data_IF_462670645347
#
_entry.id   IF_462670645347
#
_cell.length_a   1.000
_cell.length_b   1.000
_cell.length_c   1.000
_cell.angle_alpha   90.00
_cell.angle_beta   90.00
_cell.angle_gamma   90.00
#
_symmetry.space_group_name_H-M   'P 1'
#
loop_
_entity.id
_entity.type
_entity.pdbx_description
1 polymer ?
#
# COMPACT_ATOMS: atom_id res chain seq x y z
N UNK A 1 -16.73 -4.51 57.35
CA UNK A 1 -15.60 -4.45 57.43
C UNK A 1 -15.25 -5.93 55.95
N UNK A 2 -15.93 -5.73 54.78
CA UNK A 2 -15.19 -5.69 53.57
C UNK A 2 -13.87 -6.29 53.41
N UNK A 3 -13.99 -7.69 52.79
CA UNK A 3 -13.22 -8.74 52.33
C UNK A 3 -12.59 -8.12 51.17
N UNK A 4 -11.26 -8.61 50.82
CA UNK A 4 -10.69 -8.35 49.65
C UNK A 4 -10.17 -9.66 49.05
N UNK A 5 -10.81 -8.90 47.72
CA UNK A 5 -10.68 -10.53 46.61
C UNK A 5 -8.66 -10.50 46.46
N UNK A 6 -8.42 -11.86 45.93
CA UNK A 6 -7.84 -12.54 45.62
C UNK A 6 -6.90 -12.10 44.30
N UNK A 7 -5.33 -11.43 44.17
CA UNK A 7 -5.34 -11.07 42.69
C UNK A 7 -5.19 -12.35 41.73
N UNK A 8 -5.78 -11.66 40.43
CA UNK A 8 -6.04 -12.07 39.28
C UNK A 8 -4.80 -13.06 39.24
N UNK A 9 -5.38 -14.09 38.02
CA UNK A 9 -3.77 -15.16 37.67
C UNK A 9 -3.21 -14.58 36.20
N UNK A 10 -2.69 -13.45 36.10
CA UNK A 10 -2.46 -13.47 34.39
C UNK A 10 -2.17 -13.92 33.27
N UNK A 11 -2.57 -13.94 32.58
CA UNK A 11 -2.97 -15.00 31.29
C UNK A 11 -0.92 -14.65 30.68
N UNK A 12 -0.13 -15.01 30.97
CA UNK A 12 1.01 -15.34 30.50
C UNK A 12 0.90 -15.73 29.04
N UNK A 13 0.33 -15.34 28.17
CA UNK A 13 0.46 -15.96 26.99
C UNK A 13 1.84 -16.88 26.73
N UNK A 14 2.06 -17.88 27.06
CA UNK A 14 3.23 -18.82 26.88
C UNK A 14 3.55 -18.55 25.60
N UNK A 15 4.84 -18.16 25.01
CA UNK A 15 5.30 -18.52 23.71
C UNK A 15 5.40 -19.86 23.48
N UNK A 16 4.49 -20.32 22.31
CA UNK A 16 4.69 -21.25 21.75
C UNK A 16 5.54 -21.50 20.77
N UNK A 17 6.84 -22.08 20.76
CA UNK A 17 7.38 -22.09 20.18
C UNK A 17 7.56 -23.55 19.23
N UNK A 18 6.39 -23.50 18.72
CA UNK A 18 6.21 -24.41 17.22
C UNK A 18 6.65 -23.66 15.96
N UNK A 19 8.27 -24.88 15.87
CA UNK A 19 8.97 -24.66 14.59
C UNK A 19 8.20 -25.11 13.27
N UNK A 20 7.96 -24.05 12.44
CA UNK A 20 7.05 -24.26 10.97
C UNK A 20 8.49 -25.00 10.31
N UNK A 21 8.00 -25.91 9.46
CA UNK A 21 8.94 -26.50 8.37
C UNK A 21 9.61 -25.45 7.25
N UNK A 22 10.51 -24.64 7.45
CA UNK A 22 11.23 -24.18 6.49
C UNK A 22 11.07 -25.04 5.45
N UNK A 23 11.19 -24.59 4.03
CA UNK A 23 10.98 -25.52 2.61
C UNK A 23 9.84 -26.46 2.26
N UNK A 24 8.63 -25.42 2.24
CA UNK A 24 7.79 -25.07 1.02
C UNK A 24 7.97 -24.53 0.45
N UNK A 25 8.41 -24.31 -0.90
CA UNK A 25 8.27 -23.44 -2.07
C UNK A 25 6.55 -22.89 -2.06
N UNK A 26 6.64 -21.77 -1.83
CA UNK A 26 5.14 -21.08 -1.74
C UNK A 26 4.41 -21.19 -3.45
N UNK A 27 3.79 -21.67 -3.99
CA UNK A 27 3.16 -21.84 -5.17
C UNK A 27 3.24 -20.34 -5.24
N UNK A 28 3.44 -19.65 -6.64
CA UNK A 28 2.78 -18.33 -6.98
C UNK A 28 1.66 -18.33 -7.94
N UNK A 29 0.83 -17.42 -7.59
CA UNK A 29 0.44 -16.71 -6.36
C UNK A 29 0.22 -17.09 -5.86
N UNK A 30 0.17 -16.84 -4.03
CA UNK A 30 -0.37 -17.27 -2.96
C UNK A 30 -1.48 -17.24 -2.95
N UNK A 31 -2.33 -18.20 -2.24
CA UNK A 31 -3.94 -17.97 -1.57
C UNK A 31 -4.65 -17.49 -3.47
N UNK A 32 -4.37 -18.80 -4.11
CA UNK A 32 -5.20 -17.78 -5.70
C UNK A 32 -7.31 -17.61 -5.78
N UNK A 33 -7.85 -18.29 -4.53
CA UNK A 33 -9.13 -18.28 -4.26
C UNK A 33 -9.16 -16.94 -3.99
N UNK A 34 -8.52 -15.83 -3.44
CA UNK A 34 -8.54 -14.58 -3.22
C UNK A 34 -8.41 -13.50 -4.67
N UNK A 35 -7.63 -14.04 -5.65
CA UNK A 35 -7.77 -13.28 -6.90
C UNK A 35 -9.03 -13.49 -7.46
N UNK A 36 -9.74 -12.27 -8.03
CA UNK A 36 -10.94 -11.73 -8.85
C UNK A 36 -10.62 -12.83 -10.34
N UNK A 37 -11.70 -13.36 -10.52
CA UNK A 37 -11.98 -13.64 -12.26
C UNK A 37 -12.34 -12.37 -12.62
N UNK A 38 -10.75 -11.47 -13.20
CA UNK A 38 -11.12 -9.93 -13.72
C UNK A 38 -9.57 -10.34 -15.00
N UNK A 39 -10.11 -10.10 -15.52
CA UNK A 39 -9.81 -9.38 -16.84
C UNK A 39 -10.07 -8.45 -17.85
N UNK A 40 -9.77 -7.32 -18.12
CA UNK A 40 -10.19 -6.32 -19.17
C UNK A 40 -9.40 -5.96 -20.19
N UNK A 41 -9.58 -5.64 -21.29
CA UNK A 41 -8.75 -4.90 -22.53
C UNK A 41 -9.81 -3.98 -22.96
N UNK A 42 -8.78 -3.18 -23.01
CA UNK A 42 -9.11 -1.60 -22.67
C UNK A 42 -8.22 -1.20 -24.93
N UNK A 43 -8.23 -1.36 -25.53
CA UNK A 43 -7.80 -1.00 -26.97
C UNK A 43 -6.12 -1.89 -26.70
N UNK A 44 -5.10 -1.41 -26.15
CA UNK A 44 -3.90 -2.07 -26.96
C UNK A 44 -3.19 -2.83 -25.23
N UNK A 45 -4.18 -2.53 -24.58
CA UNK A 45 -3.81 -2.78 -22.94
C UNK A 45 -4.85 -3.72 -22.28
N UNK A 46 -4.27 -4.54 -21.73
CA UNK A 46 -5.14 -5.66 -20.90
C UNK A 46 -4.70 -5.48 -19.52
N UNK A 47 -5.27 -5.48 -18.47
CA UNK A 47 -5.09 -5.01 -16.80
C UNK A 47 -5.71 -6.71 -16.60
N UNK A 48 -4.97 -7.24 -15.69
CA UNK A 48 -5.15 -8.88 -15.14
C UNK A 48 -4.36 -8.83 -13.93
N UNK A 49 -4.42 -10.05 -12.91
CA UNK A 49 -3.18 -10.61 -11.66
C UNK A 49 -2.41 -11.33 -12.80
N UNK A 50 -1.18 -11.52 -12.05
CA UNK A 50 0.13 -11.65 -12.16
C UNK A 50 -0.10 -13.42 -11.93
N UNK A 51 0.16 -14.27 -12.64
CA UNK A 51 -0.34 -15.95 -12.82
C UNK A 51 1.06 -16.78 -12.15
N UNK A 52 2.06 -16.40 -12.41
CA UNK A 52 3.44 -17.04 -12.38
C UNK A 52 4.75 -16.30 -12.00
N UNK A 53 5.95 -17.13 -11.33
CA UNK A 53 6.83 -16.99 -11.01
C UNK A 53 7.61 -16.09 -12.18
N UNK A 54 7.48 -16.82 -13.47
CA UNK A 54 8.07 -15.76 -14.29
C UNK A 54 7.34 -14.15 -14.73
N UNK A 55 6.38 -13.42 -14.41
CA UNK A 55 5.71 -12.55 -14.81
C UNK A 55 5.46 -11.78 -13.06
N UNK A 56 5.86 -12.50 -12.20
CA UNK A 56 6.45 -11.54 -10.98
C UNK A 56 8.11 -11.25 -11.25
N UNK A 57 8.96 -12.12 -11.91
CA UNK A 57 10.21 -11.54 -11.87
C UNK A 57 10.17 -10.47 -13.22
N UNK A 58 9.42 -10.59 -14.38
CA UNK A 58 8.77 -8.77 -15.13
C UNK A 58 8.53 -7.79 -14.39
N UNK A 59 7.76 -7.79 -13.61
CA UNK A 59 6.89 -6.81 -12.70
C UNK A 59 8.03 -6.41 -11.62
N UNK A 60 9.11 -6.98 -11.55
CA UNK A 60 9.93 -6.48 -10.56
C UNK A 60 11.02 -5.72 -10.80
N UNK A 61 11.19 -6.48 -12.43
CA UNK A 61 12.22 -5.53 -13.27
C UNK A 61 11.53 -4.11 -13.88
N UNK A 62 10.33 -4.34 -14.01
CA UNK A 62 9.26 -3.07 -14.40
C UNK A 62 9.50 -1.79 -13.20
N UNK A 63 9.37 -2.72 -11.76
CA UNK A 63 9.93 -1.43 -10.66
C UNK A 63 10.67 -1.51 -10.32
N UNK A 64 11.99 -1.89 -10.57
CA UNK A 64 13.42 -1.59 -10.66
C UNK A 64 13.56 -0.52 -11.68
N UNK A 65 13.38 -0.55 -12.92
CA UNK A 65 13.49 0.58 -14.06
C UNK A 65 12.74 1.82 -13.34
N UNK A 66 11.47 1.97 -12.89
CA UNK A 66 10.84 3.01 -12.13
C UNK A 66 11.73 3.37 -10.97
N UNK A 67 11.88 2.81 -10.53
CA UNK A 67 12.20 3.66 -8.68
C UNK A 67 13.44 3.75 -8.61
N UNK A 68 14.16 3.00 -9.17
CA UNK A 68 15.63 2.68 -9.29
C UNK A 68 16.36 3.22 -9.65
N UNK A 69 15.78 3.03 -11.20
CA UNK A 69 16.70 3.74 -12.44
C UNK A 69 16.09 4.88 -13.11
N UNK A 70 15.22 5.27 -12.71
CA UNK A 70 14.32 6.65 -13.35
C UNK A 70 14.05 7.31 -11.95
N UNK A 71 13.38 7.21 -10.74
CA UNK A 71 13.51 7.87 -9.86
C UNK A 71 14.26 8.34 -8.54
N UNK A 72 15.20 6.92 -8.77
CA UNK A 72 16.30 7.18 -7.61
C UNK A 72 16.18 6.65 -6.29
N UNK A 73 15.09 6.35 -6.20
CA UNK A 73 13.90 6.21 -4.88
C UNK A 73 14.23 4.52 -4.07
N UNK A 74 14.71 3.51 -5.40
CA UNK A 74 14.90 2.00 -4.53
C UNK A 74 16.25 1.69 -3.65
N UNK A 75 15.60 0.56 -3.40
CA UNK A 75 16.41 -0.20 -3.07
C UNK A 75 18.09 -0.48 -2.85
N UNK A 76 18.89 -0.41 -2.52
CA UNK A 76 20.71 -0.21 -3.03
C UNK A 76 20.81 -2.00 -3.75
N UNK A 77 20.27 -2.75 -2.84
CA UNK A 77 20.89 -4.35 -3.14
C UNK A 77 19.64 -4.81 -4.66
N UNK A 78 18.91 -4.19 -4.74
CA UNK A 78 18.09 -4.08 -6.51
C UNK A 78 19.03 -4.19 -7.32
N UNK A 79 19.94 -3.50 -7.59
CA UNK A 79 21.13 -2.93 -8.81
C UNK A 79 21.96 -4.19 -9.09
N UNK A 80 21.96 -5.11 -7.73
CA UNK A 80 22.76 -6.53 -8.44
C UNK A 80 22.26 -7.72 -9.09
N UNK A 81 20.62 -7.31 -8.86
CA UNK A 81 20.09 -7.92 -9.63
C UNK A 81 18.83 -7.81 -11.09
N UNK A 82 19.02 -6.34 -11.00
CA UNK A 82 18.26 -5.43 -12.00
C UNK A 82 16.24 -5.49 -11.17
N UNK A 83 16.27 -6.40 -10.14
CA UNK A 83 14.89 -6.39 -9.33
C UNK A 83 14.61 -5.75 -8.27
N UNK A 84 13.61 -4.96 -8.46
CA UNK A 84 13.11 -4.36 -7.12
C UNK A 84 12.70 -5.20 -6.20
N UNK A 85 13.05 -6.20 -5.69
CA UNK A 85 12.30 -6.94 -4.59
C UNK A 85 12.49 -7.10 -3.37
N UNK A 86 11.90 -7.55 -2.74
CA UNK A 86 11.58 -7.24 -1.44
C UNK A 86 10.91 -8.80 -0.26
N UNK A 87 10.71 -9.28 0.75
CA UNK A 87 10.23 -10.16 1.60
C UNK A 87 8.62 -10.26 1.33
N UNK A 88 8.16 -9.23 1.05
CA UNK A 88 6.54 -9.36 0.40
C UNK A 88 6.11 -9.76 -0.74
N UNK A 89 7.24 -9.90 -1.11
CA UNK A 89 6.37 -9.93 -3.00
C UNK A 89 5.87 -11.58 -3.07
N UNK A 90 6.36 -12.50 -2.85
CA UNK A 90 5.97 -13.95 -2.59
C UNK A 90 4.69 -13.99 -1.54
N UNK A 91 4.03 -13.09 -0.78
CA UNK A 91 2.99 -13.21 -0.19
C UNK A 91 2.17 -12.61 -0.46
N UNK A 92 2.05 -11.58 -1.59
CA UNK A 92 1.23 -10.80 -2.38
C UNK A 92 0.52 -11.38 -3.85
N UNK A 93 -0.30 -10.31 -4.25
CA UNK A 93 -1.29 -10.55 -5.73
C UNK A 93 -0.23 -9.47 -5.87
N UNK A 94 -0.28 -9.30 -7.38
CA UNK A 94 0.23 -8.48 -8.13
C UNK A 94 -0.94 -7.67 -9.08
N UNK A 95 -1.52 -7.05 -9.42
CA UNK A 95 -2.52 -6.58 -10.73
C UNK A 95 -1.22 -5.76 -11.47
N UNK A 96 -1.57 -6.53 -12.85
CA UNK A 96 -0.29 -6.14 -14.08
C UNK A 96 -1.87 -4.98 -14.98
N UNK A 97 -1.03 -4.50 -16.20
CA UNK A 97 -1.47 -3.97 -16.90
C UNK A 97 -0.31 -4.29 -18.09
N UNK A 98 -0.65 -5.02 -19.08
CA UNK A 98 -0.10 -5.59 -20.10
C UNK A 98 0.12 -4.64 -20.85
N UNK A 99 1.00 -4.13 -22.31
CA UNK A 99 0.79 -3.52 -23.27
C UNK A 99 0.34 -5.23 -24.40
N UNK A 100 -0.27 -4.90 -24.88
CA UNK A 100 -1.08 -6.56 -25.80
C UNK A 100 0.33 -6.66 -27.22
N UNK A 101 0.35 -5.10 -28.10
CA UNK A 101 1.20 -5.70 -28.85
C UNK A 101 2.83 -5.74 -28.65
N UNK A 102 2.98 -5.86 -27.82
CA UNK A 102 4.86 -5.97 -27.12
C UNK A 102 4.41 -7.37 -26.03
N UNK A 103 3.65 -7.74 -25.47
CA UNK A 103 3.50 -8.52 -24.23
C UNK A 103 3.74 -8.08 -23.26
N UNK A 104 4.29 -6.77 -23.19
CA UNK A 104 5.46 -6.43 -21.99
C UNK A 104 4.50 -5.85 -20.65
N UNK A 105 4.96 -6.41 -19.50
CA UNK A 105 4.01 -5.81 -18.39
C UNK A 105 4.46 -4.37 -18.29
N UNK A 106 3.62 -3.08 -18.29
CA UNK A 106 3.96 -1.93 -18.40
C UNK A 106 3.69 -1.08 -17.21
N UNK A 107 3.04 -1.94 -16.28
CA UNK A 107 2.37 -1.30 -15.05
C UNK A 107 1.50 -1.78 -14.21
N UNK A 108 2.10 -1.86 -12.76
CA UNK A 108 1.80 -3.03 -11.38
C UNK A 108 0.96 -2.15 -9.97
N UNK A 109 0.50 -2.48 -9.87
CA UNK A 109 0.28 -2.49 -8.21
C UNK A 109 0.24 -3.84 -7.03
N UNK A 110 1.21 -4.05 -6.06
CA UNK A 110 1.26 -5.11 -5.11
C UNK A 110 -0.06 -5.12 -4.05
N UNK A 111 -0.54 -5.61 -3.82
CA UNK A 111 -1.87 -6.27 -3.35
C UNK A 111 -1.70 -6.89 -1.86
N UNK A 112 -2.64 -7.03 -1.11
CA UNK A 112 -2.64 -7.59 -0.19
C UNK A 112 -3.69 -7.88 1.14
N UNK A 113 -4.56 -8.59 1.58
CA UNK A 113 -5.15 -9.11 2.43
C UNK A 113 -5.03 -8.66 3.89
N UNK A 114 -5.19 -8.36 4.93
CA UNK A 114 -5.16 -9.14 6.65
C UNK A 114 -4.87 -10.48 6.47
N UNK A 115 -5.43 -11.42 6.21
CA UNK A 115 -5.24 -12.76 6.14
C UNK A 115 -4.36 -13.00 5.72
N UNK A 116 -4.04 -12.79 4.46
CA UNK A 116 -2.57 -13.16 3.71
C UNK A 116 -1.30 -12.16 3.88
N UNK A 117 -1.67 -11.24 5.02
CA UNK A 117 -0.93 -10.97 5.91
C UNK A 117 0.09 -11.70 7.22
N UNK A 118 -1.37 -12.10 7.64
CA UNK A 118 -1.32 -12.93 9.24
C UNK A 118 -0.60 -14.44 8.38
N UNK A 119 -0.89 -14.54 6.94
CA UNK A 119 -0.33 -16.27 6.73
C UNK A 119 1.15 -15.84 6.44
N UNK A 120 1.71 -15.01 6.06
CA UNK A 120 2.98 -14.51 5.10
C UNK A 120 3.65 -13.46 6.44
N UNK A 121 4.53 -12.32 5.43
CA UNK A 121 5.15 -11.97 6.43
C UNK A 121 4.52 -10.43 7.41
N UNK A 122 3.68 -10.48 7.50
CA UNK A 122 2.86 -9.48 7.66
C UNK A 122 2.46 -8.30 6.80
N UNK A 123 2.36 -7.02 7.21
CA UNK A 123 1.67 -5.78 6.42
C UNK A 123 3.17 -4.92 6.21
N UNK A 124 3.52 -5.05 4.93
CA UNK A 124 4.92 -3.84 5.03
C UNK A 124 4.56 -2.57 5.57
N UNK A 125 3.44 -1.86 5.57
CA UNK A 125 3.18 -0.79 6.11
C UNK A 125 3.65 -0.97 7.78
N UNK A 126 3.60 -2.29 8.27
CA UNK A 126 3.42 -2.27 9.88
C UNK A 126 5.65 -2.45 10.44
N UNK A 127 6.48 -2.24 9.19
CA UNK A 127 7.63 -1.91 9.54
C UNK A 127 7.84 -0.55 9.81
N UNK A 128 7.14 0.56 9.32
CA UNK A 128 7.07 1.77 9.19
C UNK A 128 6.47 2.33 10.40
N UNK A 129 5.09 2.03 10.46
CA UNK A 129 4.13 2.55 11.48
C UNK A 129 3.46 0.89 12.26
N UNK A 130 3.50 1.57 13.69
CA UNK A 130 2.85 0.94 14.51
C UNK A 130 1.12 0.32 14.08
N UNK A 131 0.87 -0.43 13.65
CA UNK A 131 -0.45 -0.71 12.69
C UNK A 131 -1.60 -1.22 13.97
N UNK A 132 -0.52 -1.88 14.68
CA UNK A 132 -1.23 -2.56 15.74
C UNK A 132 -2.08 -1.59 16.97
N UNK A 133 -2.01 -0.30 16.30
CA UNK A 133 -2.43 0.92 17.23
C UNK A 133 -3.97 0.95 16.80
N UNK A 134 -4.20 0.67 15.33
CA UNK A 134 -5.18 0.37 14.78
C UNK A 134 -6.77 -0.62 15.15
N UNK A 135 -7.69 0.09 14.73
CA UNK A 135 -8.73 -0.91 15.00
C UNK A 135 -8.64 -2.31 14.43
N UNK A 136 -9.03 -3.42 14.98
CA UNK A 136 -9.00 -4.95 14.80
C UNK A 136 -9.86 -4.96 13.32
N UNK A 137 -11.30 -4.05 13.88
CA UNK A 137 -12.08 -4.29 12.70
C UNK A 137 -11.60 -2.99 11.13
N UNK A 138 -10.71 -2.17 11.54
CA UNK A 138 -10.23 -1.44 10.47
C UNK A 138 -9.40 -2.63 9.72
N UNK A 139 -8.26 -2.95 10.27
CA UNK A 139 -7.25 -3.91 9.65
C UNK A 139 -7.86 -4.77 8.69
N UNK A 140 -8.82 -5.90 9.29
CA UNK A 140 -9.71 -7.09 9.19
C UNK A 140 -9.93 -6.98 7.59
N UNK A 141 -11.18 -5.15 8.01
CA UNK A 141 -11.82 -4.86 6.70
C UNK A 141 -10.50 -4.40 5.68
N UNK A 142 -9.75 -4.31 5.11
CA UNK A 142 -8.46 -3.40 4.62
C UNK A 142 -7.61 -4.56 3.99
N UNK A 143 -7.47 -3.72 2.53
CA UNK A 143 -5.99 -3.99 1.85
C UNK A 143 -5.21 -3.34 1.96
N UNK A 144 -3.63 -3.83 1.68
CA UNK A 144 -2.96 -3.18 1.63
C UNK A 144 -2.64 -3.41 0.18
N UNK A 145 -2.24 -1.93 -0.06
CA UNK A 145 -1.74 -1.73 -1.79
C UNK A 145 -0.14 -1.23 -1.80
N UNK A 146 0.33 -0.80 -2.60
CA UNK A 146 1.38 -0.52 -2.79
C UNK A 146 2.71 -0.81 -4.00
N UNK A 147 4.17 -0.54 -4.28
CA UNK A 147 4.66 -0.38 -5.05
C UNK A 147 4.16 -0.09 -6.69
N UNK A 148 3.08 0.56 -6.36
CA UNK A 148 2.61 1.35 -7.56
C UNK A 148 3.30 1.89 -8.48
N UNK A 149 3.64 1.87 -10.00
CA UNK A 149 4.36 1.93 -11.23
C UNK A 149 3.92 1.63 -12.89
N UNK A 150 3.96 2.83 -12.97
CA UNK A 150 3.85 2.81 -14.91
C UNK A 150 4.88 2.92 -15.15
N UNK A 151 5.70 2.24 -17.03
CA UNK A 151 6.56 2.70 -17.32
C UNK A 151 6.57 3.73 -17.71
N UNK A 152 7.06 4.94 -18.01
CA UNK A 152 7.40 5.90 -18.45
C UNK A 152 6.61 6.22 -19.68
N UNK A 153 6.39 5.74 -20.70
CA UNK A 153 5.89 6.05 -21.75
C UNK A 153 4.55 5.67 -21.88
N UNK A 154 3.91 4.95 -21.04
CA UNK A 154 2.81 4.98 -20.95
C UNK A 154 2.08 4.92 -19.63
N UNK A 155 2.60 6.54 -19.17
CA UNK A 155 1.68 6.92 -18.04
C UNK A 155 1.21 8.11 -18.46
N UNK A 156 -0.33 7.55 -18.93
CA UNK A 156 -1.61 7.89 -19.21
C UNK A 156 -2.96 7.62 -18.60
N UNK A 157 -3.76 8.50 -18.51
CA UNK A 157 -4.95 7.88 -17.51
C UNK A 157 -5.53 6.70 -17.86
N UNK A 158 -5.90 6.43 -19.26
CA UNK A 158 -6.04 4.70 -19.35
C UNK A 158 -5.41 3.66 -18.91
N UNK A 159 -4.05 3.26 -18.64
CA UNK A 159 -3.23 2.29 -18.11
C UNK A 159 -3.73 2.96 -16.35
N UNK A 160 -3.64 4.18 -16.26
CA UNK A 160 -4.43 4.24 -14.40
C UNK A 160 -5.16 3.83 -13.91
N UNK A 161 -6.75 4.32 -15.20
CA UNK A 161 -7.56 3.01 -14.83
C UNK A 161 -7.90 2.18 -14.54
N UNK A 162 -7.38 1.19 -15.71
CA UNK A 162 -7.12 -0.41 -15.47
C UNK A 162 -6.64 -0.69 -14.57
N UNK A 163 -5.61 -0.42 -14.00
CA UNK A 163 -5.37 -0.65 -12.63
C UNK A 163 -6.12 -0.51 -11.57
N UNK A 164 -6.94 0.47 -11.68
CA UNK A 164 -7.83 1.05 -10.39
C UNK A 164 -9.39 0.44 -10.56
N UNK A 165 -9.70 -0.39 -11.80
CA UNK A 165 -10.91 -0.91 -12.23
C UNK A 165 -10.31 -2.46 -11.67
N UNK A 166 -9.10 -3.03 -11.24
CA UNK A 166 -8.39 -3.98 -10.88
C UNK A 166 -8.84 -4.54 -9.46
N UNK A 167 -8.31 -3.28 -8.66
CA UNK A 167 -8.00 -2.90 -7.63
C UNK A 167 -9.76 -3.01 -6.80
N UNK A 168 -10.32 -1.96 -7.74
CA UNK A 168 -12.04 -2.56 -7.80
C UNK A 168 -12.67 -3.82 -7.52
N UNK A 169 -12.44 -4.57 -8.75
CA UNK A 169 -12.52 -6.02 -8.73
C UNK A 169 -12.02 -6.94 -7.62
N UNK A 170 -10.88 -6.29 -6.75
CA UNK A 170 -10.50 -7.26 -6.04
C UNK A 170 -10.70 -7.06 -4.24
N UNK A 171 -11.33 -5.96 -4.64
CA UNK A 171 -11.99 -5.54 -2.72
C UNK A 171 -13.56 -5.83 -3.03
N UNK A 172 -14.23 -5.71 -4.07
CA UNK A 172 -15.53 -6.23 -4.22
C UNK A 172 -15.38 -8.13 -3.77
N UNK A 173 -14.29 -8.83 -4.61
CA UNK A 173 -14.34 -10.49 -4.48
C UNK A 173 -13.98 -11.01 -3.28
N UNK A 174 -12.81 -9.93 -2.42
CA UNK A 174 -12.68 -10.40 -0.81
C UNK A 174 -13.44 -9.53 0.10
N UNK A 175 -14.76 -8.80 -0.49
CA UNK A 175 -15.47 -8.06 0.57
C UNK A 175 -14.50 -7.33 1.66
N UNK A 176 -14.04 -6.49 1.04
CA UNK A 176 -13.12 -5.14 2.03
C UNK A 176 -14.19 -4.00 1.57
N UNK A 177 -13.32 -3.32 2.67
CA UNK A 177 -13.91 -1.69 2.66
C UNK A 177 -12.78 -0.59 2.65
N UNK A 178 -11.51 -0.90 3.02
CA UNK A 178 -10.69 -0.12 3.08
C UNK A 178 -9.56 -0.23 1.92
N UNK A 179 -8.72 0.40 1.26
CA UNK A 179 -7.60 0.57 1.36
C UNK A 179 -6.36 1.24 2.35
N UNK A 180 -5.71 0.87 2.25
CA UNK A 180 -4.33 1.64 2.88
C UNK A 180 -3.19 1.39 2.39
N UNK A 181 -2.03 2.47 2.60
CA UNK A 181 -0.72 1.50 2.26
C UNK A 181 -0.18 3.25 2.51
N UNK A 182 1.31 3.62 2.18
CA UNK A 182 2.67 4.16 2.06
C UNK A 182 2.10 5.40 0.49
N UNK A 183 2.05 6.42 0.61
CA UNK A 183 2.02 7.24 -0.43
C UNK A 183 3.33 8.19 -0.28
N UNK A 184 4.96 8.93 -1.07
CA UNK A 184 5.68 9.10 -0.35
C UNK A 184 5.93 10.61 -1.40
N UNK A 185 6.93 10.77 -0.13
CA UNK A 185 7.50 12.23 -0.84
C UNK A 185 9.10 11.63 -1.34
N UNK A 186 9.36 12.16 -2.49
CA UNK A 186 11.05 12.08 -2.85
C UNK A 186 11.75 13.00 -2.21
N UNK A 187 11.90 12.26 -1.10
CA UNK A 187 12.89 13.45 -0.29
C UNK A 187 12.86 12.44 1.56
N UNK A 188 14.51 13.26 2.28
CA UNK A 188 14.65 12.70 3.05
C UNK A 188 14.93 13.67 4.51
N UNK A 189 14.73 14.92 3.73
CA UNK A 189 14.95 16.26 4.79
C UNK A 189 13.27 15.87 5.93
N UNK A 190 13.59 16.40 6.83
CA UNK A 190 12.30 16.25 7.89
C UNK A 190 11.78 17.67 7.59
N UNK A 191 12.24 18.78 7.02
CA UNK A 191 11.70 19.84 6.90
C UNK A 191 10.25 19.53 5.90
N UNK A 192 10.37 19.03 5.01
CA UNK A 192 9.67 18.62 3.72
C UNK A 192 8.54 17.64 4.61
N UNK A 193 8.75 16.47 5.33
CA UNK A 193 7.90 16.58 6.31
C UNK A 193 7.01 16.77 6.98
N UNK A 194 7.10 18.21 7.79
CA UNK A 194 7.01 19.18 8.51
C UNK A 194 5.86 19.82 7.62
N UNK A 195 6.65 20.76 6.58
CA UNK A 195 5.78 21.72 5.59
C UNK A 195 4.53 20.61 4.91
N UNK A 196 5.01 19.24 4.71
CA UNK A 196 3.52 18.36 3.79
C UNK A 196 2.71 17.93 5.10
N UNK A 197 3.01 17.73 6.07
CA UNK A 197 2.26 17.63 7.08
C UNK A 197 1.18 18.67 7.58
N UNK A 198 1.96 19.81 7.33
CA UNK A 198 1.08 21.49 7.40
C UNK A 198 0.57 21.22 6.63
N UNK A 199 0.21 21.44 4.98
CA UNK A 199 -0.20 20.94 3.88
C UNK A 199 -1.83 20.37 4.39
N UNK A 200 -1.08 18.76 4.58
CA UNK A 200 -2.21 18.15 4.70
C UNK A 200 -3.49 18.67 5.85
N UNK A 201 -2.80 19.09 6.99
CA UNK A 201 -4.00 19.45 8.25
C UNK A 201 -4.48 20.73 7.48
N UNK A 202 -3.43 21.32 6.90
CA UNK A 202 -4.64 22.88 6.35
C UNK A 202 -5.88 22.52 5.49
N UNK A 203 -5.71 21.21 4.75
CA UNK A 203 -6.66 21.02 3.69
C UNK A 203 -7.46 20.05 3.92
N UNK A 204 -7.62 20.39 6.00
CA UNK A 204 -8.30 18.63 6.48
C UNK A 204 -7.85 17.21 5.56
N UNK A 205 -6.66 17.07 5.32
CA UNK A 205 -6.17 15.48 4.72
C UNK A 205 -6.36 14.53 5.92
N UNK A 206 -5.92 14.94 7.29
CA UNK A 206 -5.67 14.17 8.50
C UNK A 206 -6.92 13.25 8.99
N UNK A 207 -6.59 12.10 9.21
CA UNK A 207 -7.94 11.08 9.89
C UNK A 207 -8.25 12.03 10.84
N UNK A 208 -9.11 12.11 11.54
CA UNK A 208 -9.83 12.65 12.83
C UNK A 208 -9.74 11.42 13.86
N UNK A 209 -9.41 10.37 13.83
CA UNK A 209 -9.46 9.61 15.02
C UNK A 209 -8.54 8.27 14.79
N UNK A 210 -7.37 8.13 14.11
CA UNK A 210 -6.45 7.16 13.14
C UNK A 210 -5.32 8.32 13.01
N UNK A 211 -4.87 7.97 14.34
CA UNK A 211 -3.35 8.76 14.02
C UNK A 211 -2.14 7.59 15.02
N UNK A 212 -1.39 7.08 14.28
CA UNK A 212 -0.42 6.38 14.31
C UNK A 212 1.04 7.08 14.05
N UNK A 213 2.00 6.37 15.56
CA UNK A 213 2.69 7.21 15.04
C UNK A 213 3.89 6.32 14.06
N UNK A 214 5.25 6.30 13.47
CA UNK A 214 5.90 5.50 12.65
C UNK A 214 6.85 5.07 13.72
N UNK A 215 7.46 4.26 13.44
CA UNK A 215 8.15 3.25 14.44
C UNK A 215 9.39 4.30 14.68
N UNK A 216 9.89 3.83 16.37
CA UNK A 216 10.84 4.75 16.24
C UNK A 216 12.41 5.09 15.66
N UNK A 217 12.83 4.07 14.78
CA UNK A 217 13.98 4.07 13.56
C UNK A 217 13.23 4.84 12.23
N UNK A 218 12.22 4.88 12.10
CA UNK A 218 11.45 5.68 10.82
C UNK A 218 10.82 7.28 11.56
N UNK A 219 10.72 7.88 12.61
CA UNK A 219 10.55 9.00 13.33
C UNK A 219 11.10 10.24 12.33
N UNK A 220 10.90 10.84 11.72
CA UNK A 220 11.31 12.38 11.27
C UNK A 220 11.43 13.24 11.69
N UNK A 221 11.06 13.28 13.34
CA UNK A 221 11.15 14.31 14.30
C UNK A 221 11.03 15.74 13.44
N UNK A 222 9.72 16.21 12.83
CA UNK A 222 9.49 16.70 12.08
C UNK A 222 8.18 18.12 12.96
N UNK A 223 7.66 17.44 14.44
CA UNK A 223 6.78 18.59 15.12
C UNK A 223 7.26 19.72 16.06
N UNK A 224 9.21 19.62 15.79
CA UNK A 224 9.36 21.17 16.44
C UNK A 224 9.95 22.27 15.12
N UNK A 225 9.73 21.32 14.15
CA UNK A 225 10.32 22.29 12.68
C UNK A 225 9.41 23.87 12.65
N UNK A 226 9.98 24.20 12.18
CA UNK A 226 8.86 25.42 11.45
C UNK A 226 8.75 25.73 9.90
N UNK A 227 7.24 24.77 9.89
CA UNK A 227 6.73 24.59 8.47
C UNK A 227 6.56 25.27 8.32
N UNK A 228 7.34 26.72 7.81
CA UNK A 228 6.54 27.65 6.90
C UNK A 228 6.99 27.36 5.33
N UNK A 229 6.30 27.97 4.32
CA UNK A 229 6.58 27.38 3.34
C UNK A 229 5.53 26.57 3.04
N UNK A 230 4.79 26.21 3.62
CA UNK A 230 4.14 24.94 3.14
C UNK A 230 2.79 25.08 2.05
N UNK A 231 2.80 26.17 1.87
CA UNK A 231 2.33 26.53 0.87
C UNK A 231 2.36 26.23 -0.61
N UNK A 232 4.07 26.41 -0.54
CA UNK A 232 4.96 25.43 -1.75
C UNK A 232 5.58 24.66 -1.39
N UNK A 233 4.51 23.48 -1.01
CA UNK A 233 4.40 22.67 -0.95
C UNK A 233 4.09 21.36 -2.35
N UNK A 234 4.53 20.65 -3.00
CA UNK A 234 4.76 19.98 -4.16
C UNK A 234 4.03 18.48 -3.91
N UNK A 235 2.41 18.39 -4.08
CA UNK A 235 1.87 17.05 -3.66
C UNK A 235 2.31 15.99 -4.43
N UNK A 236 3.09 15.01 -4.59
CA UNK A 236 3.08 14.05 -5.65
C UNK A 236 1.91 13.58 -6.32
N UNK A 237 2.19 13.67 -7.66
CA UNK A 237 0.72 12.62 -8.60
C UNK A 237 0.07 12.20 -8.19
N UNK A 238 0.62 10.86 -7.53
CA UNK A 238 -0.58 9.80 -7.10
C UNK A 238 -1.06 9.98 -5.95
N UNK A 239 -0.20 10.70 -4.86
CA UNK A 239 -0.85 10.97 -3.56
C UNK A 239 -1.88 12.17 -3.57
N UNK A 240 -1.90 13.09 -4.12
CA UNK A 240 -2.41 13.99 -4.97
C UNK A 240 -4.06 13.32 -5.71
N UNK A 241 -3.64 12.08 -6.23
CA UNK A 241 -4.91 11.47 -6.59
C UNK A 241 -5.89 11.18 -5.53
N UNK A 242 -5.02 9.88 -4.58
CA UNK A 242 -5.54 9.15 -3.44
C UNK A 242 -6.43 10.16 -2.78
N UNK A 243 -5.45 11.97 -2.47
CA UNK A 243 -6.16 12.45 -1.56
C UNK A 243 -7.88 13.59 -2.24
N UNK A 244 -7.82 13.39 -4.20
CA UNK A 244 -9.20 13.99 -4.63
C UNK A 244 -10.43 12.71 -3.96
N UNK A 245 -9.28 11.43 -4.14
CA UNK A 245 -10.11 10.52 -4.40
C UNK A 245 -11.21 9.96 -2.74
N UNK A 246 -10.47 10.79 -1.47
CA UNK A 246 -11.26 10.67 0.00
C UNK A 246 -9.97 10.17 0.54
N UNK A 247 -8.92 10.06 0.15
CA UNK A 247 -7.70 9.32 1.22
C UNK A 247 -7.75 10.73 1.98
N UNK A 248 -7.69 9.61 3.37
CA UNK A 248 -7.07 9.83 5.04
C UNK A 248 -5.88 10.16 4.75
N UNK A 249 -4.80 10.88 5.46
CA UNK A 249 -3.44 10.47 6.31
C UNK A 249 -3.76 10.05 7.34
N UNK A 250 -3.05 8.54 7.80
CA UNK A 250 -3.26 8.36 9.29
C UNK A 250 -1.80 8.57 10.25
N UNK A 251 -1.71 10.02 10.58
CA UNK A 251 -1.17 10.23 11.50
C UNK A 251 0.08 10.90 11.01
N UNK A 252 1.47 10.57 11.60
CA UNK A 252 2.92 11.61 11.39
C UNK A 252 3.33 10.83 10.50
N UNK A 253 4.34 11.21 9.62
CA UNK A 253 5.33 10.87 8.33
C UNK A 253 6.28 9.52 9.27
N UNK A 254 6.28 9.00 8.12
CA UNK A 254 8.10 8.43 8.20
C UNK A 254 9.27 8.44 7.49
N UNK A 255 10.22 8.53 7.55
CA UNK A 255 11.10 8.28 7.13
C UNK A 255 11.66 7.39 6.50
N UNK A 256 11.71 6.35 5.38
CA UNK A 256 12.47 5.67 4.73
C UNK A 256 13.58 5.75 3.95
N UNK A 257 14.54 6.16 4.69
CA UNK A 257 15.85 5.91 4.54
C UNK A 257 16.82 4.70 3.32
N UNK A 258 15.99 3.95 3.53
CA UNK A 258 16.35 2.64 1.94
C UNK A 258 15.91 3.17 0.72
N UNK A 259 14.44 3.30 1.03
CA UNK A 259 14.08 3.96 -0.02
C UNK A 259 13.88 5.36 -0.88
N UNK A 260 14.63 6.11 0.46
CA UNK A 260 15.03 7.71 0.39
C UNK A 260 13.81 8.37 0.22
N UNK A 261 12.70 7.77 1.06
CA UNK A 261 11.30 8.50 0.71
C UNK A 261 10.79 8.95 2.46
N UNK A 262 9.72 9.98 2.31
CA UNK A 262 9.25 10.43 3.40
C UNK A 262 7.76 9.83 3.28
N UNK A 263 7.19 8.78 3.92
CA UNK A 263 6.16 8.38 3.55
C UNK A 263 5.02 8.42 4.20
N UNK A 264 4.12 8.29 3.67
CA UNK A 264 2.35 8.96 4.69
C UNK A 264 1.80 7.60 4.34
N UNK A 265 0.89 7.18 5.64
CA UNK A 265 -0.16 6.22 5.66
C UNK A 265 -1.21 6.61 5.18
N UNK A 266 -1.47 5.83 3.92
CA UNK A 266 -2.90 6.75 3.69
C UNK A 266 -3.96 5.67 3.45
N UNK A 267 -5.23 6.07 3.92
CA UNK A 267 -6.39 5.09 4.33
C UNK A 267 -7.16 5.90 3.40
N UNK A 268 -8.22 4.89 2.60
CA UNK A 268 -8.90 5.22 1.53
C UNK A 268 -10.86 4.30 2.23
N UNK A 269 -11.85 4.97 2.72
CA UNK A 269 -12.67 4.24 2.77
C UNK A 269 -13.82 4.52 1.77
N UNK A 270 -14.03 2.93 1.02
CA UNK A 270 -14.63 2.76 -0.27
C UNK A 270 -16.43 3.39 0.06
N UNK A 271 -16.73 2.96 1.33
CA UNK A 271 -18.23 2.98 1.61
C UNK A 271 -18.13 4.69 2.03
N UNK A 272 -17.20 5.85 2.43
CA UNK A 272 -17.68 6.74 2.15
C UNK A 272 -17.61 7.76 1.17
N UNK A 273 -16.72 7.17 0.00
CA UNK A 273 -16.70 7.38 -1.34
C UNK A 273 -17.82 7.68 -2.17
N UNK A 274 -17.99 9.11 -2.97
CA UNK A 274 -19.02 9.44 -3.80
C UNK A 274 -19.23 8.13 -4.67
N UNK A 275 -20.49 7.50 -4.77
CA UNK A 275 -20.70 6.45 -5.66
C UNK A 275 -20.49 6.86 -6.95
N UNK A 276 -20.73 8.03 -7.81
CA UNK A 276 -20.13 8.47 -8.76
C UNK A 276 -19.04 8.28 -8.82
N UNK A 277 -17.83 8.90 -8.01
CA UNK A 277 -16.87 8.78 -8.11
C UNK A 277 -16.15 7.57 -8.08
N UNK A 278 -16.63 6.64 -7.15
CA UNK A 278 -16.69 4.91 -7.30
C UNK A 278 -16.46 4.81 -8.90
N UNK A 279 -17.85 4.42 -9.14
CA UNK A 279 -18.38 4.21 -10.33
C UNK A 279 -17.57 4.75 -11.73
N UNK A 280 -17.03 6.09 -11.71
CA UNK A 280 -16.44 6.67 -12.70
C UNK A 280 -14.72 6.02 -12.93
N UNK A 281 -14.50 5.49 -11.42
CA UNK A 281 -12.92 5.22 -11.29
C UNK A 281 -12.46 3.62 -11.31
N UNK A 282 -13.76 2.68 -10.91
CA UNK A 282 -13.53 1.85 -10.87
C UNK A 282 -14.38 0.89 -11.72
N UNK A 283 -15.43 1.64 -12.23
CA UNK A 283 -16.39 1.02 -13.22
C UNK A 283 -17.05 -0.68 -12.38
N UNK A 284 -17.04 -0.27 -11.72
CA UNK A 284 -17.93 -1.38 -10.89
C UNK A 284 -18.71 -0.56 -9.42
N UNK A 285 -20.13 -0.93 -9.05
CA UNK A 285 -20.81 -0.96 -8.09
C UNK A 285 -20.26 -1.61 -6.72
N UNK A 286 -19.40 -0.31 -5.85
CA UNK A 286 -18.90 -0.66 -4.32
C UNK A 286 -19.85 -1.76 -3.66
N UNK A 287 -21.17 -0.93 -3.85
CA UNK A 287 -22.27 -1.26 -3.29
C UNK A 287 -22.63 -3.21 -2.90
N UNK A 288 -22.18 -3.60 -4.22
CA UNK A 288 -22.08 -4.96 -4.27
C UNK A 288 -21.53 -6.04 -3.42
N UNK A 289 -20.89 -5.00 -2.50
CA UNK A 289 -20.13 -6.19 -1.34
C UNK A 289 -20.45 -6.72 -0.54
N UNK A 290 -22.01 -7.05 -0.12
CA UNK A 290 -22.92 -7.15 0.79
C UNK A 290 -23.49 -8.79 0.41
#
# INVERSE_FOLDING_TARGET
MRDQPPPNPGLRMEHASTGAPRNQVQAYPPDPARIPPFEVVDGDYSARFARSPSELDELLRLRFEVFNLELGEGLVESHSEGLDRDPYDEHCHHLVVEHLPTGAIIGTYRLQTAEMAAAGAGFYSNDEFDLEAWPAEVLGASCEVGRACIARDYRHRRVLLLLWRGLGAYVLHNRKRYFFGCCSLTSQDPLDAARMSEYLRRNDRIHPQLDLQPRPDYDCNEQELDSSGWEDVKVPRLMGTYLRYGAWICGRPAIDRKFKTIDFLALMDLDEMDPERILRQFEVDLRDRQ
#
